data_IF_055069874137
#
_entry.id   IF_055069874137
#
_cell.length_a   1.000
_cell.length_b   1.000
_cell.length_c   1.000
_cell.angle_alpha   90.00
_cell.angle_beta   90.00
_cell.angle_gamma   90.00
#
_symmetry.space_group_name_H-M   'P 1'
#
loop_
_entity.id
_entity.type
_entity.pdbx_description
1 polymer ?
#
# COMPACT_ATOMS: atom_id res chain seq x y z
N UNK A 1 4.03 -2.01 17.18
CA UNK A 1 3.29 -3.13 17.32
C UNK A 1 2.46 -3.49 15.66
N UNK A 2 2.51 -4.21 15.25
CA UNK A 2 1.79 -5.07 13.63
C UNK A 2 0.46 -5.38 13.77
N UNK A 3 -0.33 -5.28 12.88
CA UNK A 3 -1.16 -5.97 12.60
C UNK A 3 -0.71 -7.99 12.27
N UNK A 4 -0.14 -8.11 11.82
CA UNK A 4 0.40 -9.48 11.37
C UNK A 4 1.10 -9.55 10.43
N UNK A 5 1.61 -10.81 10.49
CA UNK A 5 2.94 -11.38 9.73
C UNK A 5 2.95 -12.52 9.45
N UNK A 6 2.53 -12.16 7.90
CA UNK A 6 2.14 -13.17 6.56
C UNK A 6 2.86 -13.81 5.81
N UNK A 7 3.20 -12.54 5.21
CA UNK A 7 3.78 -12.34 3.93
C UNK A 7 4.77 -11.07 3.59
N UNK A 8 6.32 -11.25 3.20
CA UNK A 8 6.95 -9.79 3.45
C UNK A 8 6.26 -8.63 2.16
N UNK A 9 5.60 -7.82 2.64
CA UNK A 9 4.83 -7.31 1.63
C UNK A 9 5.21 -5.67 1.95
N UNK A 10 4.25 -4.49 1.25
CA UNK A 10 4.15 -2.81 1.59
C UNK A 10 4.56 -2.50 3.11
N UNK A 11 3.60 -3.33 3.47
CA UNK A 11 3.61 -2.93 5.51
C UNK A 11 4.66 -3.50 6.32
N UNK A 12 5.03 -4.39 5.77
CA UNK A 12 6.14 -5.18 6.16
C UNK A 12 7.77 -4.25 5.70
N UNK A 13 7.76 -4.35 4.22
CA UNK A 13 8.94 -3.07 4.34
C UNK A 13 9.09 -1.52 5.24
N UNK A 14 7.67 -1.04 5.67
CA UNK A 14 7.44 -0.66 6.40
C UNK A 14 8.11 -0.52 8.02
N UNK A 15 8.02 -1.64 8.40
CA UNK A 15 8.10 -2.20 9.91
C UNK A 15 9.38 -2.28 9.95
N UNK A 16 9.90 -2.84 8.57
CA UNK A 16 11.25 -2.93 8.99
C UNK A 16 12.48 -1.86 8.72
N UNK A 17 11.92 -0.65 8.22
CA UNK A 17 12.39 0.63 8.03
C UNK A 17 12.46 1.48 9.46
N UNK A 18 11.11 1.00 10.01
CA UNK A 18 10.78 1.38 11.93
C UNK A 18 11.81 0.56 12.99
N UNK A 19 12.00 -0.59 12.83
CA UNK A 19 13.22 -1.56 12.88
C UNK A 19 14.54 -1.14 12.94
N UNK A 20 15.07 -0.72 11.93
CA UNK A 20 16.13 0.13 11.22
C UNK A 20 16.65 1.32 12.22
N UNK A 21 15.12 2.18 12.54
CA UNK A 21 15.52 3.48 13.02
C UNK A 21 15.55 3.21 14.89
N UNK A 22 14.34 2.19 15.20
CA UNK A 22 14.10 1.80 16.67
C UNK A 22 15.10 0.34 16.98
N UNK A 23 16.04 0.36 17.12
CA UNK A 23 17.17 -1.27 16.67
C UNK A 23 16.40 -1.87 17.80
N UNK A 24 16.13 -1.18 19.17
CA UNK A 24 15.94 -1.70 20.40
C UNK A 24 14.12 -1.90 20.52
N UNK A 25 13.33 -1.47 19.66
CA UNK A 25 12.08 -1.93 19.89
C UNK A 25 11.62 -3.72 19.84
N UNK A 26 10.54 -4.05 20.94
CA UNK A 26 10.03 -5.19 20.62
C UNK A 26 9.14 -5.45 20.03
N UNK A 27 8.70 -6.62 18.80
CA UNK A 27 7.74 -6.82 18.23
C UNK A 27 6.68 -7.61 18.84
N UNK A 28 5.34 -6.90 18.54
CA UNK A 28 4.22 -7.60 18.83
C UNK A 28 3.42 -7.39 17.42
N UNK A 29 2.70 -8.62 17.77
CA UNK A 29 1.45 -9.08 16.23
C UNK A 29 0.47 -9.54 16.49
N UNK A 30 -1.12 -9.59 16.14
CA UNK A 30 -2.01 -10.61 16.04
C UNK A 30 -1.66 -12.10 15.85
N UNK A 31 -1.17 -12.00 14.57
CA UNK A 31 -0.37 -13.31 14.52
C UNK A 31 1.04 -13.32 13.42
N UNK A 32 1.60 -14.68 13.65
CA UNK A 32 3.20 -14.73 12.76
C UNK A 32 3.24 -15.88 12.46
N UNK A 33 2.92 -15.92 10.70
CA UNK A 33 3.09 -17.35 10.15
C UNK A 33 4.07 -16.80 8.79
N UNK A 34 4.76 -16.28 9.06
CA UNK A 34 5.80 -15.87 7.99
C UNK A 34 6.53 -17.27 7.62
N UNK A 35 7.34 -17.19 6.61
CA UNK A 35 7.67 -18.09 5.93
C UNK A 35 9.84 -18.05 6.32
N UNK A 36 10.51 -18.71 7.03
CA UNK A 36 11.78 -18.68 7.50
C UNK A 36 12.46 -17.57 6.94
N UNK A 37 12.39 -18.19 5.70
CA UNK A 37 12.88 -17.25 4.50
C UNK A 37 12.85 -15.64 4.23
N UNK A 38 11.47 -15.55 4.77
CA UNK A 38 11.03 -14.54 4.87
C UNK A 38 11.56 -13.26 5.85
N UNK A 39 11.41 -14.08 7.47
CA UNK A 39 12.52 -13.08 8.80
C UNK A 39 13.10 -12.45 8.37
N UNK A 40 14.20 -12.28 7.48
CA UNK A 40 15.65 -12.03 7.63
C UNK A 40 15.16 -10.39 8.12
N UNK A 41 14.22 -9.87 7.27
CA UNK A 41 14.29 -8.16 8.37
C UNK A 41 13.62 -8.37 9.70
N UNK A 42 13.35 -8.97 10.40
CA UNK A 42 12.88 -9.24 12.00
C UNK A 42 14.48 -9.25 12.80
N UNK A 43 15.16 -9.24 11.75
CA UNK A 43 17.04 -9.18 12.71
C UNK A 43 16.84 -10.19 13.64
N UNK A 44 16.42 -11.00 13.88
CA UNK A 44 16.46 -12.15 15.05
C UNK A 44 15.28 -12.00 15.93
N UNK A 45 14.38 -10.60 15.77
CA UNK A 45 13.80 -10.89 16.93
C UNK A 45 12.37 -11.30 16.86
N UNK A 46 12.23 -12.00 17.95
CA UNK A 46 11.02 -12.96 18.35
C UNK A 46 9.39 -11.67 18.27
N UNK A 47 8.37 -12.65 17.68
CA UNK A 47 7.27 -11.44 17.49
C UNK A 47 6.61 -12.33 18.74
N UNK A 48 5.58 -11.56 19.39
CA UNK A 48 4.99 -11.32 20.92
C UNK A 48 3.55 -11.25 20.11
N UNK A 49 3.02 -12.87 20.13
CA UNK A 49 1.79 -12.74 19.27
C UNK A 49 0.38 -12.82 20.13
N UNK A 50 -0.95 -12.71 19.68
CA UNK A 50 -1.96 -12.24 20.24
C UNK A 50 -2.32 -14.34 20.63
N UNK A 51 -3.83 -14.57 21.47
CA UNK A 51 -4.63 -15.58 21.27
C UNK A 51 -4.99 -16.47 20.26
N UNK A 52 -5.22 -15.46 19.25
CA UNK A 52 -5.72 -15.75 17.73
C UNK A 52 -4.30 -16.64 17.00
N UNK A 53 -3.51 -16.42 16.98
CA UNK A 53 -2.53 -17.24 16.92
C UNK A 53 -2.48 -18.59 17.04
N UNK A 54 -2.93 -19.13 17.67
CA UNK A 54 -3.40 -20.61 18.70
C UNK A 54 -4.70 -20.86 18.10
N UNK A 55 -5.81 -19.99 17.29
CA UNK A 55 -6.88 -20.72 17.29
C UNK A 55 -7.28 -21.45 16.02
N UNK A 56 -8.23 -22.37 15.91
CA UNK A 56 -8.20 -23.45 15.09
C UNK A 56 -8.21 -23.02 13.91
N UNK A 57 -7.05 -23.61 12.99
CA UNK A 57 -7.28 -22.92 11.41
C UNK A 57 -6.46 -21.23 11.54
N UNK A 58 -5.75 -21.01 12.17
CA UNK A 58 -5.45 -19.65 12.26
C UNK A 58 -4.41 -19.14 11.19
N UNK A 59 -3.88 -20.29 10.69
CA UNK A 59 -2.60 -20.30 9.56
C UNK A 59 -2.92 -19.62 8.19
N UNK A 60 -4.87 -20.52 7.75
CA UNK A 60 -4.93 -20.01 6.97
C UNK A 60 -6.27 -19.22 7.19
N UNK A 61 -6.89 -18.95 7.89
CA UNK A 61 -8.21 -18.43 8.02
C UNK A 61 -8.38 -17.22 9.50
N UNK A 62 -6.91 -17.15 10.04
CA UNK A 62 -6.96 -15.58 11.02
C UNK A 62 -7.93 -14.48 10.60
N UNK A 63 -8.40 -14.16 9.33
CA UNK A 63 -9.24 -13.17 9.01
C UNK A 63 -10.46 -13.15 9.19
N UNK A 64 -10.72 -14.50 9.35
CA UNK A 64 -12.17 -15.19 9.57
C UNK A 64 -12.60 -14.77 11.29
N UNK A 65 -11.45 -14.48 12.42
CA UNK A 65 -11.39 -13.39 13.24
C UNK A 65 -11.41 -12.30 13.95
N UNK A 66 -11.73 -11.83 12.54
CA UNK A 66 -11.75 -10.14 12.59
C UNK A 66 -12.42 -9.57 13.85
N UNK A 67 -13.80 -10.58 14.04
CA UNK A 67 -14.63 -9.64 15.26
C UNK A 67 -13.73 -9.81 16.67
N UNK A 68 -12.63 -10.49 16.65
CA UNK A 68 -11.43 -10.76 17.92
C UNK A 68 -10.72 -10.08 18.33
N UNK A 69 -10.56 -9.55 16.68
CA UNK A 69 -8.86 -8.63 16.97
C UNK A 69 -8.82 -7.76 17.38
N UNK A 70 -10.41 -6.78 17.90
CA UNK A 70 -10.51 -5.55 18.96
C UNK A 70 -9.72 -6.04 20.39
N UNK A 71 -10.39 -6.85 20.86
CA UNK A 71 -10.21 -8.04 22.25
C UNK A 71 -8.77 -8.22 22.35
N UNK A 72 -7.76 -8.97 20.75
CA UNK A 72 -6.98 -9.89 20.94
C UNK A 72 -5.62 -8.09 21.22
N UNK A 73 -5.96 -7.25 20.53
CA UNK A 73 -5.05 -6.45 20.33
C UNK A 73 -4.70 -5.21 21.73
N UNK A 74 -6.33 -5.65 22.70
CA UNK A 74 -6.04 -4.70 23.71
C UNK A 74 -5.38 -5.64 24.70
N UNK A 75 -4.79 -6.96 24.47
CA UNK A 75 -4.43 -7.72 25.64
C UNK A 75 -3.16 -7.87 25.67
N UNK A 76 -2.50 -6.92 24.40
CA UNK A 76 -1.18 -6.48 25.02
C UNK A 76 -0.94 -6.38 25.96
N UNK A 77 0.26 -6.48 27.20
CA UNK A 77 0.62 -5.74 27.85
C UNK A 77 1.98 -5.08 27.65
N UNK A 78 1.43 -3.84 27.32
CA UNK A 78 2.74 -2.73 26.97
C UNK A 78 3.13 -1.86 27.80
N UNK A 79 3.10 -2.09 29.23
CA UNK A 79 3.21 -0.92 30.53
C UNK A 79 4.64 -1.03 30.29
N UNK A 80 5.41 -1.81 30.42
CA UNK A 80 6.90 -1.34 30.24
C UNK A 80 7.67 -0.63 29.18
N UNK A 81 6.90 -0.10 28.19
CA UNK A 81 7.54 0.71 26.96
C UNK A 81 6.95 2.07 27.16
N UNK A 82 7.96 3.33 26.82
CA UNK A 82 7.80 5.06 27.00
C UNK A 82 6.82 5.21 25.82
N UNK A 83 7.44 4.33 24.47
CA UNK A 83 7.24 4.57 23.20
C UNK A 83 6.62 3.55 22.62
N UNK A 84 5.17 3.54 21.98
CA UNK A 84 4.09 2.23 21.41
C UNK A 84 3.97 2.95 20.04
N UNK A 85 4.94 2.01 18.47
CA UNK A 85 4.75 2.55 17.46
C UNK A 85 3.82 1.46 16.77
N UNK A 86 2.52 2.06 16.37
CA UNK A 86 1.13 1.35 15.77
C UNK A 86 1.53 1.00 14.16
N UNK A 87 1.97 -0.03 13.63
CA UNK A 87 1.82 -0.20 12.40
C UNK A 87 0.45 -0.69 11.66
N UNK A 88 -0.67 0.40 11.34
CA UNK A 88 -1.73 0.15 11.19
C UNK A 88 -2.85 0.05 10.01
N UNK A 89 -3.40 -1.14 9.53
CA UNK A 89 -4.60 -1.06 8.12
C UNK A 89 -5.59 -1.68 8.98
N UNK A 90 -5.93 -2.11 10.08
CA UNK A 90 -7.16 -2.70 10.31
C UNK A 90 -6.88 -2.10 11.86
N UNK A 91 -6.30 -2.65 12.94
CA UNK A 91 -6.88 -2.37 15.19
C UNK A 91 -5.45 -2.63 15.35
N UNK A 92 -3.98 -2.38 15.31
CA UNK A 92 -3.09 -2.08 15.50
C UNK A 92 -3.11 -1.03 16.44
N UNK A 93 -3.54 0.04 15.93
CA UNK A 93 -3.78 1.51 16.58
C UNK A 93 -4.62 1.23 17.96
N UNK A 94 -5.33 -0.01 18.20
CA UNK A 94 -6.53 -0.27 19.61
C UNK A 94 -5.55 -0.44 20.93
N UNK A 95 -4.15 -0.88 20.66
CA UNK A 95 -3.75 -1.36 21.62
C UNK A 95 -3.85 -0.24 23.13
N UNK A 96 -3.76 -0.88 23.96
CA UNK A 96 -4.26 0.42 25.62
C UNK A 96 -2.54 0.95 26.10
N UNK A 97 -2.73 2.06 26.14
CA UNK A 97 -1.18 2.84 26.62
C UNK A 97 -2.14 3.96 27.60
N UNK A 98 -0.67 3.66 28.47
CA UNK A 98 -1.06 4.47 30.10
C UNK A 98 -0.59 5.86 29.77
N UNK A 99 -1.00 6.82 31.03
CA UNK A 99 -1.02 8.02 30.41
C UNK A 99 0.52 8.36 30.63
N UNK A 100 1.56 8.41 30.88
CA UNK A 100 2.59 7.89 30.99
C UNK A 100 3.61 7.63 28.88
N UNK A 101 2.88 6.89 28.10
CA UNK A 101 3.17 6.24 27.12
C UNK A 101 3.22 7.23 25.89
N UNK A 102 4.10 7.74 25.29
CA UNK A 102 3.10 7.61 24.17
C UNK A 102 3.57 7.04 22.71
N UNK A 103 1.83 7.06 22.18
CA UNK A 103 1.25 6.47 21.16
C UNK A 103 1.59 6.84 19.66
N UNK A 104 2.33 6.54 18.86
CA UNK A 104 2.54 6.83 17.50
C UNK A 104 2.07 5.73 16.51
N UNK A 105 0.66 6.40 15.84
CA UNK A 105 0.16 5.34 14.83
C UNK A 105 0.46 5.66 13.31
N UNK A 106 1.29 4.61 13.11
CA UNK A 106 1.55 4.90 11.55
C UNK A 106 0.72 4.07 10.93
N UNK A 107 -0.18 5.05 9.50
CA UNK A 107 -1.64 4.40 9.42
C UNK A 107 -1.37 4.55 8.21
N UNK A 108 -1.22 2.73 7.55
CA UNK A 108 -1.36 2.49 5.98
C UNK A 108 -2.76 2.81 5.39
N UNK A 109 -4.06 2.83 5.80
CA UNK A 109 -5.20 3.18 5.80
C UNK A 109 -6.03 2.95 7.06
N UNK A 110 -7.20 3.82 7.31
CA UNK A 110 -7.89 3.26 8.14
C UNK A 110 -8.96 1.91 7.39
N UNK A 111 -9.47 1.25 8.20
CA UNK A 111 -10.33 0.11 8.13
C UNK A 111 -11.28 0.01 6.73
N UNK A 112 -10.74 0.09 5.63
CA UNK A 112 -11.56 0.23 4.47
C UNK A 112 -12.98 -0.47 4.20
N UNK A 113 -12.70 -1.88 4.78
CA UNK A 113 -13.80 -2.52 4.34
C UNK A 113 -14.86 -2.45 5.57
N UNK A 114 -14.30 -1.38 6.62
CA UNK A 114 -15.36 -0.90 7.63
C UNK A 114 -16.46 -0.09 7.19
N UNK A 115 -15.08 0.79 6.52
CA UNK A 115 -15.59 2.54 6.30
C UNK A 115 -16.29 2.54 5.13
N UNK A 116 -15.67 3.45 3.92
CA UNK A 116 -16.07 4.34 2.99
C UNK A 116 -15.75 2.67 1.46
N UNK A 117 -15.26 1.52 1.81
CA UNK A 117 -15.55 0.53 0.82
C UNK A 117 -16.42 -0.63 1.21
N UNK A 118 -16.81 -0.24 2.33
CA UNK A 118 -18.15 -1.28 3.13
C UNK A 118 -19.19 -2.11 2.23
N UNK A 119 -19.89 -1.34 1.13
CA UNK A 119 -20.83 -1.87 0.33
C UNK A 119 -20.27 -2.59 -0.93
N UNK A 120 -18.91 -2.40 -1.11
CA UNK A 120 -17.86 -2.48 -2.38
C UNK A 120 -18.00 -4.16 -1.50
N UNK A 121 -16.82 -3.84 -0.59
CA UNK A 121 -16.42 -5.72 -0.25
C UNK A 121 -17.53 -5.84 0.23
N UNK A 122 -18.93 -6.04 0.66
CA UNK A 122 -19.99 -6.94 0.50
C UNK A 122 -20.33 -7.61 -0.43
N UNK A 123 -20.25 -6.81 -1.70
CA UNK A 123 -20.72 -7.62 -2.86
C UNK A 123 -20.14 -8.34 -3.31
N UNK A 124 -18.40 -8.09 -3.34
CA UNK A 124 -17.19 -8.49 -3.47
C UNK A 124 -17.40 -10.03 -3.16
N UNK A 125 -17.81 -10.02 -1.84
CA UNK A 125 -17.83 -11.01 -0.98
C UNK A 125 -19.10 -12.00 -0.97
N UNK A 126 -20.18 -11.33 -1.59
CA UNK A 126 -21.36 -12.46 -1.63
C UNK A 126 -22.31 -12.42 -0.57
N UNK A 127 -21.78 -10.97 0.52
CA UNK A 127 -22.70 -10.80 1.34
C UNK A 127 -23.60 -9.77 1.60
N UNK A 128 -24.42 -9.94 0.20
CA UNK A 128 -25.37 -8.82 0.50
C UNK A 128 -26.83 -9.14 1.16
N UNK A 129 -26.94 -10.22 1.35
CA UNK A 129 -28.17 -10.81 1.52
C UNK A 129 -28.10 -11.76 2.73
N UNK A 130 -29.13 -12.20 3.45
CA UNK A 130 -29.64 -13.15 3.89
C UNK A 130 -28.46 -13.36 5.66
N UNK A 131 -28.77 -14.01 6.90
CA UNK A 131 -28.07 -14.20 7.51
C UNK A 131 -26.57 -13.61 8.16
N UNK A 132 -25.92 -14.35 7.30
CA UNK A 132 -24.05 -13.89 7.03
C UNK A 132 -24.54 -12.98 6.89
N UNK A 133 -24.97 -11.95 5.63
CA UNK A 133 -24.75 -10.46 5.37
C UNK A 133 -25.33 -9.79 6.53
N UNK A 134 -26.10 -10.15 7.39
CA UNK A 134 -26.76 -9.36 8.57
C UNK A 134 -25.65 -9.17 9.88
N UNK A 135 -25.04 -10.65 9.94
CA UNK A 135 -23.86 -10.77 11.05
C UNK A 135 -22.90 -9.96 10.75
N UNK A 136 -22.07 -10.12 9.25
CA UNK A 136 -20.93 -9.37 8.83
C UNK A 136 -21.49 -7.52 8.87
N UNK A 137 -22.46 -7.48 8.71
CA UNK A 137 -22.93 -5.70 8.39
C UNK A 137 -22.75 -5.38 10.29
N UNK A 138 -23.17 -6.20 11.02
CA UNK A 138 -23.02 -5.74 12.82
C UNK A 138 -21.87 -6.03 12.97
N UNK A 139 -20.87 -7.01 12.94
CA UNK A 139 -19.02 -7.28 13.08
C UNK A 139 -18.61 -5.54 12.79
N UNK A 140 -19.02 -5.36 11.42
CA UNK A 140 -18.39 -3.97 10.60
C UNK A 140 -19.02 -2.80 11.89
N UNK A 141 -20.18 -2.97 12.24
CA UNK A 141 -20.49 -2.18 13.13
C UNK A 141 -20.29 -1.69 14.45
N UNK A 142 -19.83 -2.88 15.26
CA UNK A 142 -18.71 -3.12 16.07
C UNK A 142 -17.62 -2.76 16.12
N UNK A 143 -16.99 -2.87 14.46
CA UNK A 143 -15.74 -2.62 14.52
C UNK A 143 -15.75 -1.06 14.41
N UNK A 144 -16.45 -0.51 13.68
CA UNK A 144 -16.30 1.06 13.43
C UNK A 144 -16.08 2.08 14.67
N UNK A 145 -16.97 1.57 15.45
CA UNK A 145 -17.48 2.34 16.98
C UNK A 145 -16.16 1.74 18.25
N UNK A 146 -15.62 0.28 17.73
CA UNK A 146 -14.13 0.60 18.23
C UNK A 146 -13.29 1.31 17.98
N UNK A 147 -13.00 1.21 16.12
CA UNK A 147 -12.23 1.33 15.53
C UNK A 147 -11.97 3.21 15.79
N UNK A 148 -13.00 3.92 15.80
CA UNK A 148 -13.34 5.09 16.28
C UNK A 148 -13.01 5.98 17.78
N UNK A 149 -13.26 4.81 18.45
CA UNK A 149 -13.20 5.12 20.06
C UNK A 149 -11.12 4.56 20.09
N UNK A 150 -11.22 4.08 19.64
CA UNK A 150 -9.51 3.66 20.13
C UNK A 150 -8.55 4.45 18.94
N UNK A 151 -9.07 5.69 18.34
CA UNK A 151 -8.40 6.48 17.62
C UNK A 151 -8.16 7.83 18.83
N UNK A 152 -8.53 8.11 20.08
CA UNK A 152 -8.48 9.14 20.83
C UNK A 152 -7.32 8.92 21.27
N UNK A 153 -6.80 7.25 21.75
CA UNK A 153 -5.77 6.14 22.54
C UNK A 153 -3.99 7.06 22.05
N UNK A 154 -4.31 7.55 20.68
CA UNK A 154 -3.18 7.87 19.34
C UNK A 154 -2.79 9.44 19.86
N UNK A 155 -2.18 9.69 20.28
CA UNK A 155 -0.85 11.23 20.82
C UNK A 155 -0.57 11.33 19.06
N UNK A 156 0.16 10.49 18.25
CA UNK A 156 0.39 10.66 16.69
C UNK A 156 0.27 10.58 15.52
N UNK A 157 -0.67 10.73 14.46
CA UNK A 157 -0.94 10.18 13.62
C UNK A 157 -0.24 10.18 12.16
N UNK A 158 0.59 8.86 11.75
CA UNK A 158 1.39 9.37 10.29
C UNK A 158 0.85 8.70 9.68
N UNK A 159 0.31 9.55 8.16
CA UNK A 159 -0.30 9.11 7.25
C UNK A 159 0.94 8.16 5.55
N UNK A 160 0.53 7.34 5.68
CA UNK A 160 1.28 6.87 4.35
C UNK A 160 1.12 8.07 3.34
N UNK A 161 -0.04 9.04 3.04
CA UNK A 161 -0.05 9.67 1.71
C UNK A 161 -1.43 10.44 2.05
N UNK A 162 -1.27 12.19 1.76
CA UNK A 162 -2.85 13.07 1.93
C UNK A 162 -3.88 11.86 1.67
N UNK A 163 -3.53 11.53 0.44
CA UNK A 163 -4.94 10.79 0.20
C UNK A 163 -5.60 10.27 1.85
N UNK A 164 -4.35 9.49 2.82
CA UNK A 164 -4.91 8.49 3.41
C UNK A 164 -4.63 9.38 4.78
N UNK A 165 -4.10 10.72 4.79
CA UNK A 165 -4.42 11.64 5.74
C UNK A 165 -5.88 12.27 5.57
N UNK A 166 -6.59 12.60 4.75
CA UNK A 166 -7.52 12.70 4.43
C UNK A 166 -8.77 11.74 4.83
N UNK A 167 -8.23 10.59 5.03
CA UNK A 167 -9.34 9.73 5.32
C UNK A 167 -9.42 9.64 6.96
N UNK A 168 -8.26 9.97 7.83
CA UNK A 168 -7.91 9.78 8.96
C UNK A 168 -8.76 11.12 9.84
N UNK A 169 -8.57 12.24 8.60
CA UNK A 169 -9.30 13.31 9.49
C UNK A 169 -10.98 12.76 9.06
N UNK A 170 -11.44 12.52 8.32
CA UNK A 170 -13.16 12.06 8.18
C UNK A 170 -13.32 10.88 9.08
N UNK A 171 -12.15 9.86 9.26
CA UNK A 171 -13.06 8.54 9.56
C UNK A 171 -12.69 9.08 11.52
N UNK A 172 -11.61 9.64 12.08
CA UNK A 172 -11.20 9.83 13.17
C UNK A 172 -11.53 11.05 13.75
N UNK A 173 -11.69 12.00 12.93
CA UNK A 173 -11.50 13.47 13.27
C UNK A 173 -10.11 13.80 13.83
N UNK A 174 -9.18 13.44 13.40
CA UNK A 174 -7.76 13.49 13.91
C UNK A 174 -7.07 14.08 12.93
N UNK A 175 -6.03 15.19 12.76
CA UNK A 175 -5.01 15.44 12.32
C UNK A 175 -3.65 14.59 11.85
N UNK A 176 -3.21 14.18 10.97
CA UNK A 176 -2.01 13.64 10.66
C UNK A 176 -0.93 13.60 10.05
N UNK A 177 0.30 13.57 9.85
CA UNK A 177 1.53 14.26 9.45
C UNK A 177 1.79 13.08 8.42
N UNK A 178 1.63 13.40 6.87
CA UNK A 178 1.92 12.88 6.02
C UNK A 178 3.87 12.31 5.82
N UNK A 179 4.07 10.81 6.14
CA UNK A 179 5.18 10.13 5.88
C UNK A 179 5.05 9.33 4.91
N UNK A 180 5.50 9.80 3.88
CA UNK A 180 5.56 8.62 2.58
C UNK A 180 6.22 7.34 3.65
N UNK A 181 5.51 6.15 2.54
CA UNK A 181 6.20 4.86 2.85
C UNK A 181 7.59 5.07 2.15
N UNK A 182 8.48 3.61 2.28
CA UNK A 182 9.82 3.80 2.43
C UNK A 182 9.78 3.25 0.93
N UNK A 183 10.23 3.77 -0.11
CA UNK A 183 10.83 2.80 -1.69
C UNK A 183 12.20 2.71 -1.27
N UNK A 184 12.46 1.19 -1.79
CA UNK A 184 14.30 1.28 -2.04
C UNK A 184 14.52 1.22 -3.56
N UNK A 185 14.44 3.03 -3.64
CA UNK A 185 15.05 3.33 -5.06
C UNK A 185 16.62 3.47 -5.25
N UNK A 186 17.13 2.78 -4.76
CA UNK A 186 18.52 2.44 -5.01
C UNK A 186 18.54 1.03 -5.36
N UNK A 187 17.81 0.07 -5.09
CA UNK A 187 17.71 -1.07 -5.76
C UNK A 187 17.30 -0.51 -7.50
N UNK A 188 16.73 0.24 -7.95
CA UNK A 188 16.34 0.18 -9.00
C UNK A 188 17.27 1.20 -10.11
N UNK A 189 18.34 0.69 -11.41
CA UNK A 189 18.65 1.40 -12.32
C UNK A 189 18.43 2.04 -13.11
N UNK A 190 18.46 3.27 -13.18
CA UNK A 190 17.74 4.05 -14.04
C UNK A 190 18.39 4.05 -15.60
N UNK A 191 17.28 3.26 -16.74
CA UNK A 191 17.56 3.65 -17.93
C UNK A 191 17.05 4.92 -18.69
N UNK A 192 17.51 5.44 -19.73
CA UNK A 192 17.70 6.39 -21.04
C UNK A 192 16.87 6.08 -21.83
N UNK A 193 17.39 4.94 -22.77
CA UNK A 193 17.30 4.11 -23.68
C UNK A 193 15.79 3.26 -23.84
N UNK A 194 14.86 3.67 -23.82
CA UNK A 194 13.57 2.94 -23.27
C UNK A 194 12.92 2.17 -25.00
N UNK A 195 12.91 0.77 -24.66
CA UNK A 195 12.26 0.10 -25.87
C UNK A 195 10.67 0.24 -26.19
N UNK A 196 10.08 -0.07 -27.27
CA UNK A 196 8.89 0.36 -27.78
C UNK A 196 7.85 -0.82 -27.00
N UNK A 197 7.66 -0.79 -25.70
CA UNK A 197 6.70 -1.63 -25.06
C UNK A 197 6.06 -1.26 -23.83
N UNK A 198 4.66 -1.00 -23.37
CA UNK A 198 4.54 -0.61 -22.26
C UNK A 198 4.61 -1.87 -20.96
N UNK A 199 4.41 -1.45 -19.93
CA UNK A 199 4.32 -2.01 -19.00
C UNK A 199 3.41 -2.32 -17.75
N UNK A 200 2.30 -3.30 -17.66
CA UNK A 200 1.25 -3.24 -16.72
C UNK A 200 2.08 -4.36 -15.36
N UNK A 201 2.25 -4.21 -14.53
CA UNK A 201 2.47 -4.82 -13.54
C UNK A 201 2.02 -4.52 -11.57
N UNK A 202 1.13 -6.17 -11.63
CA UNK A 202 0.41 -5.51 -10.48
C UNK A 202 0.27 -7.31 -9.75
N UNK A 203 -0.17 -7.65 -8.18
CA UNK A 203 -1.00 -8.79 -7.53
C UNK A 203 -2.52 -8.56 -8.94
N UNK A 204 -3.06 -9.49 -9.85
CA UNK A 204 -4.25 -9.29 -10.31
C UNK A 204 -5.16 -9.54 -8.93
N UNK A 205 -5.79 -8.46 -8.69
CA UNK A 205 -7.10 -8.81 -7.90
C UNK A 205 -7.66 -7.43 -8.22
N UNK A 206 -9.32 -8.02 -8.27
CA UNK A 206 -9.83 -6.64 -9.19
C UNK A 206 -9.58 -5.39 -9.11
N UNK A 207 -9.74 -4.64 -7.41
CA UNK A 207 -9.11 -3.31 -7.30
C UNK A 207 -7.97 -2.86 -8.68
N UNK A 208 -6.88 -3.79 -8.92
CA UNK A 208 -5.53 -3.28 -9.30
C UNK A 208 -6.36 -3.44 -11.17
N UNK A 209 -7.66 -3.48 -11.06
CA UNK A 209 -8.34 -3.23 -12.84
C UNK A 209 -7.05 -4.03 -14.06
N UNK A 210 -6.19 -4.78 -13.83
CA UNK A 210 -5.51 -5.16 -14.91
C UNK A 210 -6.14 -5.47 -16.00
N UNK A 211 -7.64 -6.55 -15.66
CA UNK A 211 -8.29 -6.39 -17.13
C UNK A 211 -8.62 -4.73 -18.28
N UNK A 212 -8.89 -4.19 -17.50
CA UNK A 212 -9.26 -2.52 -18.69
C UNK A 212 -7.97 -2.51 -19.52
N UNK A 213 -6.70 -2.80 -18.98
CA UNK A 213 -5.32 -2.34 -19.23
C UNK A 213 -4.88 -3.18 -20.84
N UNK A 214 -5.24 -4.37 -20.28
CA UNK A 214 -5.25 -5.28 -21.38
C UNK A 214 -6.29 -5.26 -22.37
N UNK A 215 -7.55 -5.05 -21.85
CA UNK A 215 -8.59 -4.94 -22.81
C UNK A 215 -8.25 -3.28 -23.78
N UNK A 216 -7.71 -2.50 -23.28
CA UNK A 216 -7.93 -1.48 -24.07
C UNK A 216 -6.10 -1.89 -25.17
N UNK A 217 -5.45 -2.77 -24.53
CA UNK A 217 -3.91 -2.91 -25.45
C UNK A 217 -4.52 -3.60 -26.89
N UNK A 218 -5.59 -4.67 -26.30
CA UNK A 218 -5.94 -5.88 -27.17
C UNK A 218 -6.58 -4.96 -28.61
N UNK A 219 -7.40 -3.87 -28.17
CA UNK A 219 -7.95 -2.91 -29.56
C UNK A 219 -6.95 -2.06 -30.09
N UNK A 220 -5.56 -1.92 -29.87
CA UNK A 220 -4.29 -1.69 -30.42
C UNK A 220 -3.31 -2.24 -30.55
N UNK A 221 -3.57 -3.39 -31.94
CA UNK A 221 -2.66 -3.98 -32.01
C UNK A 221 -0.91 -3.84 -32.61
N UNK A 222 -0.87 -2.83 -32.90
CA UNK A 222 0.21 -2.04 -33.23
C UNK A 222 1.25 -1.42 -31.64
N UNK A 223 0.61 -1.86 -30.70
CA UNK A 223 1.07 -1.01 -29.51
C UNK A 223 1.89 -2.37 -28.23
N UNK A 224 2.70 -2.86 -28.02
CA UNK A 224 3.42 -3.71 -27.85
C UNK A 224 2.67 -3.82 -25.56
N UNK A 225 2.19 -4.68 -24.94
CA UNK A 225 2.06 -4.62 -23.53
C UNK A 225 2.60 -5.92 -22.82
N UNK A 226 3.15 -5.94 -22.09
CA UNK A 226 4.10 -6.99 -21.15
C UNK A 226 3.06 -6.96 -19.74
N UNK A 227 2.99 -7.49 -19.67
CA UNK A 227 1.91 -8.24 -18.12
C UNK A 227 2.57 -8.77 -17.24
N UNK A 228 2.85 -8.17 -16.00
CA UNK A 228 3.69 -9.24 -14.83
C UNK A 228 3.07 -9.01 -13.55
N UNK A 229 2.69 -10.12 -13.71
CA UNK A 229 1.52 -10.41 -11.66
C UNK A 229 1.14 -11.97 -12.00
N UNK A 230 0.67 -12.10 -11.01
CA UNK A 230 -0.31 -13.14 -10.67
C UNK A 230 -1.51 -12.94 -9.75
N UNK A 231 -2.60 -13.77 -9.44
CA UNK A 231 -3.72 -13.56 -8.86
C UNK A 231 -4.83 -13.79 -9.49
N UNK A 232 -6.41 -13.89 -8.70
CA UNK A 232 -7.29 -14.92 -8.56
C UNK A 232 -8.13 -14.35 -10.54
N UNK A 233 -7.64 -12.88 -10.82
CA UNK A 233 -8.07 -12.37 -11.94
C UNK A 233 -6.88 -13.25 -13.62
N UNK A 234 -5.63 -13.57 -12.76
CA UNK A 234 -5.01 -14.09 -14.06
C UNK A 234 -5.71 -14.69 -15.01
N UNK A 235 -6.60 -15.61 -14.89
CA UNK A 235 -7.33 -16.39 -16.10
C UNK A 235 -8.30 -15.17 -16.44
N UNK A 236 -8.88 -14.90 -15.90
CA UNK A 236 -9.71 -13.84 -17.16
C UNK A 236 -8.81 -12.45 -18.14
N UNK A 237 -7.66 -12.53 -17.35
CA UNK A 237 -6.53 -11.47 -18.05
C UNK A 237 -5.81 -12.33 -19.31
N UNK A 238 -5.34 -13.30 -18.92
CA UNK A 238 -5.18 -14.28 -19.91
C UNK A 238 -6.25 -14.76 -21.32
N UNK A 239 -7.94 -14.61 -20.53
CA UNK A 239 -8.50 -14.68 -22.01
C UNK A 239 -9.27 -13.28 -22.95
N UNK A 240 -8.90 -12.40 -22.03
CA UNK A 240 -8.99 -11.05 -22.83
C UNK A 240 -7.88 -10.90 -23.61
N UNK A 241 -6.49 -11.71 -23.54
CA UNK A 241 -5.59 -11.11 -24.48
C UNK A 241 -5.54 -12.31 -24.90
N UNK A 242 -6.28 -13.44 -25.68
CA UNK A 242 -6.51 -14.50 -26.28
C UNK A 242 -5.75 -14.54 -27.81
N UNK A 243 -6.61 -13.55 -28.24
CA UNK A 243 -6.53 -13.30 -29.83
C UNK A 243 -5.63 -12.00 -30.19
N UNK A 244 -4.92 -11.31 -29.00
CA UNK A 244 -4.20 -9.74 -28.99
C UNK A 244 -2.52 -10.47 -29.13
N UNK A 245 -1.99 -10.29 -29.99
CA UNK A 245 -0.63 -11.16 -30.44
C UNK A 245 0.76 -10.25 -29.44
N UNK A 246 0.20 -9.06 -29.48
CA UNK A 246 0.62 -7.52 -29.00
C UNK A 246 0.70 -7.56 -27.50
N UNK A 247 -0.05 -8.35 -26.61
CA UNK A 247 -0.02 -8.48 -25.26
C UNK A 247 0.74 -9.88 -24.99
N UNK A 248 1.87 -9.97 -24.25
CA UNK A 248 2.59 -10.50 -23.43
C UNK A 248 2.78 -10.45 -22.14
N UNK A 249 1.47 -11.76 -21.64
CA UNK A 249 1.12 -11.85 -20.08
C UNK A 249 2.58 -13.59 -19.71
N UNK A 250 3.47 -12.43 -18.22
CA UNK A 250 4.58 -13.35 -18.20
C UNK A 250 4.45 -14.01 -16.83
N UNK A 251 2.86 -13.63 -16.02
CA UNK A 251 2.87 -13.83 -14.81
C UNK A 251 3.53 -13.71 -13.58
N UNK A 252 4.02 -14.47 -12.36
CA UNK A 252 4.70 -13.48 -11.24
C UNK A 252 6.25 -13.81 -11.72
N UNK A 253 6.88 -12.84 -11.68
CA UNK A 253 8.24 -12.82 -11.68
C UNK A 253 9.07 -12.24 -10.83
N UNK A 254 10.14 -12.19 -10.47
CA UNK A 254 10.93 -11.80 -9.28
C UNK A 254 11.32 -10.43 -9.81
N UNK A 255 11.31 -10.05 -8.37
CA UNK A 255 11.60 -8.26 -8.52
C UNK A 255 12.91 -7.53 -9.52
N UNK A 256 13.81 -8.85 -9.40
CA UNK A 256 15.10 -8.14 -10.24
C UNK A 256 14.27 -8.45 -11.93
N UNK A 257 13.81 -9.27 -12.48
CA UNK A 257 12.93 -9.15 -13.57
C UNK A 257 11.93 -8.09 -13.86
N UNK A 258 11.41 -7.74 -12.66
CA UNK A 258 10.66 -6.55 -12.98
C UNK A 258 10.60 -5.59 -13.01
N UNK A 259 12.33 -5.14 -12.20
CA UNK A 259 13.32 -4.21 -12.38
C UNK A 259 13.75 -3.83 -13.71
N UNK A 260 13.94 -4.98 -14.17
CA UNK A 260 14.78 -4.32 -15.70
C UNK A 260 13.42 -4.59 -16.40
N UNK A 261 12.10 -5.07 -16.63
CA UNK A 261 11.52 -4.56 -17.73
C UNK A 261 10.80 -3.21 -17.36
N UNK A 262 10.90 -2.52 -16.07
CA UNK A 262 10.51 -1.05 -15.54
C UNK A 262 11.20 -0.47 -16.18
N UNK A 263 12.57 -0.89 -16.22
CA UNK A 263 13.45 -0.05 -16.84
C UNK A 263 13.48 0.22 -18.52
N UNK A 264 13.03 -0.86 -19.21
CA UNK A 264 13.15 -1.09 -20.29
C UNK A 264 12.07 -0.25 -21.05
N UNK A 265 10.55 -0.43 -20.48
CA UNK A 265 9.09 -0.05 -20.73
C UNK A 265 9.39 1.60 -21.20
N UNK A 266 8.36 2.19 -22.00
CA UNK A 266 8.50 2.99 -22.65
C UNK A 266 7.74 3.90 -21.79
N UNK A 267 6.22 3.40 -20.93
CA UNK A 267 5.85 3.91 -20.18
C UNK A 267 5.52 3.00 -19.20
N UNK A 268 5.23 2.87 -17.83
CA UNK A 268 4.59 2.32 -17.10
C UNK A 268 2.55 2.67 -16.65
N UNK A 269 1.94 1.53 -16.96
CA UNK A 269 0.37 1.51 -16.97
C UNK A 269 -0.10 1.21 -16.26
N UNK A 270 -0.84 1.89 -14.86
CA UNK A 270 -1.56 1.58 -13.49
C UNK A 270 -2.99 2.18 -13.49
N UNK A 271 -4.15 1.34 -13.44
CA UNK A 271 -5.41 1.96 -13.19
C UNK A 271 -5.44 1.69 -11.95
N UNK A 272 -5.65 1.19 -10.60
CA UNK A 272 -5.70 1.05 -9.53
C UNK A 272 -5.74 2.50 -9.00
N UNK A 273 -6.69 2.51 -8.29
CA UNK A 273 -7.20 3.45 -6.64
C UNK A 273 -6.68 3.42 -5.48
N UNK A 274 -5.36 3.65 -5.34
CA UNK A 274 -4.50 3.00 -3.84
C UNK A 274 -4.04 3.96 -3.21
N UNK A 275 -3.71 3.50 -1.65
CA UNK A 275 -3.57 4.33 -0.91
C UNK A 275 -2.49 5.38 -0.95
N UNK A 276 -1.19 4.69 -1.50
CA UNK A 276 0.03 5.11 -2.05
C UNK A 276 0.60 5.01 -3.89
N UNK A 277 0.47 3.69 -3.99
CA UNK A 277 0.94 3.46 -5.32
C UNK A 277 3.06 3.28 -5.10
N UNK A 278 2.85 2.26 -4.91
CA UNK A 278 4.70 2.00 -4.46
C UNK A 278 5.35 2.11 -5.85
N UNK A 279 4.47 0.98 -6.85
CA UNK A 279 4.87 0.29 -8.01
C UNK A 279 5.63 1.27 -8.93
N UNK A 280 4.33 2.49 -8.64
CA UNK A 280 4.53 3.61 -10.04
C UNK A 280 5.96 4.62 -9.37
N UNK A 281 5.98 4.63 -8.46
CA UNK A 281 7.40 5.29 -7.57
C UNK A 281 9.02 4.14 -8.14
N UNK A 282 8.31 2.95 -7.72
CA UNK A 282 9.41 1.95 -8.55
C UNK A 282 9.74 2.25 -10.08
N UNK A 283 8.76 2.10 -10.76
CA UNK A 283 9.25 2.25 -12.27
C UNK A 283 9.86 3.88 -12.73
N UNK A 284 9.29 5.17 -11.73
CA UNK A 284 9.75 6.43 -11.88
C UNK A 284 11.32 5.91 -11.45
N UNK A 285 11.68 5.62 -10.60
CA UNK A 285 13.07 5.36 -10.20
C UNK A 285 14.17 4.72 -11.18
N UNK A 286 13.13 3.76 -12.11
CA UNK A 286 13.81 3.38 -13.26
C UNK A 286 13.73 4.26 -14.38
N UNK A 287 13.76 5.63 -14.17
CA UNK A 287 13.22 6.88 -15.11
C UNK A 287 12.57 6.01 -16.11
N UNK A 288 11.33 5.37 -16.12
CA UNK A 288 10.07 5.31 -16.73
C UNK A 288 8.99 5.90 -15.76
N UNK A 289 7.94 6.94 -17.19
CA UNK A 289 7.40 7.54 -16.66
C UNK A 289 5.81 6.42 -16.46
N UNK A 290 4.29 7.42 -16.08
CA UNK A 290 3.56 6.44 -15.80
C UNK A 290 2.39 7.07 -16.24
N UNK A 291 1.55 6.22 -16.65
CA UNK A 291 0.09 6.24 -17.55
C UNK A 291 -0.66 6.00 -16.45
N UNK A 292 -1.82 6.87 -15.47
CA UNK A 292 -2.36 6.62 -14.19
C UNK A 292 -3.51 6.75 -14.15
N UNK A 293 -4.56 5.78 -13.66
CA UNK A 293 -5.59 6.43 -13.15
C UNK A 293 -5.78 7.67 -11.83
N UNK A 294 -6.03 8.64 -12.35
CA UNK A 294 -5.92 9.91 -11.71
C UNK A 294 -6.68 10.06 -10.65
N UNK A 295 -6.67 8.92 -9.11
CA UNK A 295 -7.31 9.27 -7.86
C UNK A 295 -6.16 7.84 -7.08
N UNK A 296 -6.85 8.56 -5.67
CA UNK A 296 -5.46 8.03 -4.30
C UNK A 296 -4.60 8.54 -4.27
N UNK A 297 -3.73 7.60 -4.42
CA UNK A 297 -2.28 8.45 -3.49
C UNK A 297 -1.28 9.04 -5.05
N UNK A 298 -1.74 8.01 -6.18
CA UNK A 298 -0.94 8.38 -7.48
C UNK A 298 -1.12 9.46 -7.63
N UNK A 299 -1.74 10.76 -7.56
CA UNK A 299 -1.74 12.21 -7.61
C UNK A 299 -0.40 12.69 -6.87
N UNK A 300 -0.09 12.34 -5.91
CA UNK A 300 1.14 12.71 -4.85
C UNK A 300 2.44 12.16 -5.44
N UNK A 301 2.59 10.78 -6.06
CA UNK A 301 3.25 10.01 -6.77
C UNK A 301 4.16 10.59 -7.85
N UNK A 302 2.91 10.98 -8.91
CA UNK A 302 3.26 11.25 -10.42
C UNK A 302 2.85 12.36 -10.85
N UNK A 303 3.81 13.49 -11.43
CA UNK A 303 3.77 14.64 -11.66
C UNK A 303 2.95 15.00 -12.94
N UNK A 304 2.03 15.54 -13.18
CA UNK A 304 1.49 15.57 -14.51
C UNK A 304 1.29 17.19 -14.68
N UNK A 305 2.39 17.76 -15.59
CA UNK A 305 2.41 18.86 -15.74
C UNK A 305 2.79 19.02 -17.32
N UNK A 306 2.13 20.01 -18.06
CA UNK A 306 2.63 21.09 -19.46
C UNK A 306 4.18 21.21 -19.54
N UNK A 307 4.47 21.26 -18.53
CA UNK A 307 6.33 21.83 -18.54
C UNK A 307 6.92 19.86 -18.46
N UNK A 308 7.56 19.64 -19.73
CA UNK A 308 8.53 18.76 -20.01
C UNK A 308 9.24 18.29 -19.11
N UNK A 309 9.73 19.65 -18.18
CA UNK A 309 11.30 19.38 -17.17
C UNK A 309 10.49 19.05 -16.17
N UNK A 310 8.94 18.83 -15.77
CA UNK A 310 8.40 18.44 -14.72
C UNK A 310 7.67 17.46 -14.31
N UNK A 311 7.02 17.32 -15.51
CA UNK A 311 6.35 15.58 -15.43
C UNK A 311 7.22 14.69 -15.76
N UNK A 312 6.31 13.78 -15.02
CA UNK A 312 7.28 12.43 -14.41
C UNK A 312 5.48 10.77 -15.23
N UNK A 313 4.67 11.97 -15.69
CA UNK A 313 3.25 10.78 -16.31
C UNK A 313 2.24 11.93 -16.73
N UNK A 314 1.34 11.20 -16.81
CA UNK A 314 -0.29 11.54 -17.29
C UNK A 314 -0.92 11.02 -16.04
N UNK A 315 -2.50 10.98 -16.20
CA UNK A 315 -3.43 10.60 -15.65
C UNK A 315 -4.56 10.86 -16.88
N UNK A 316 -5.52 9.70 -16.80
CA UNK A 316 -6.99 9.18 -17.29
C UNK A 316 -7.85 9.39 -16.28
N UNK A 317 -9.05 9.69 -16.46
CA UNK A 317 -9.62 9.77 -15.48
C UNK A 317 -11.37 9.10 -15.02
N UNK A 318 -11.36 7.99 -16.16
CA UNK A 318 -12.38 6.57 -15.83
C UNK A 318 -11.65 5.68 -16.23
N UNK A 319 -11.87 4.99 -15.11
CA UNK A 319 -11.18 2.95 -15.24
C UNK A 319 -12.44 2.27 -16.08
N UNK A 320 -11.82 2.62 -17.73
CA UNK A 320 -12.83 1.86 -18.55
C UNK A 320 -11.60 1.45 -19.91
N UNK A 321 -11.32 0.96 -20.49
CA UNK A 321 -10.79 0.36 -21.34
C UNK A 321 -9.99 1.77 -22.77
N UNK A 322 -11.53 2.51 -23.06
CA UNK A 322 -10.81 3.74 -24.03
C UNK A 322 -10.27 4.75 -23.07
N UNK A 323 -10.44 5.05 -22.06
CA UNK A 323 -10.13 6.26 -21.27
C UNK A 323 -8.34 5.50 -21.09
N UNK A 324 -8.20 4.83 -20.86
CA UNK A 324 -6.74 3.95 -21.30
C UNK A 324 -5.84 4.08 -22.26
N UNK A 325 -6.67 3.75 -23.36
CA UNK A 325 -6.44 3.89 -25.08
C UNK A 325 -6.11 5.07 -25.33
N UNK A 326 -7.01 6.41 -24.76
CA UNK A 326 -6.84 7.52 -24.92
C UNK A 326 -5.67 8.19 -24.29
N UNK A 327 -5.47 7.62 -23.06
CA UNK A 327 -3.84 8.24 -22.37
C UNK A 327 -2.91 7.75 -23.06
N UNK A 328 -2.28 6.51 -23.74
CA UNK A 328 -1.97 6.25 -24.38
C UNK A 328 -1.82 6.93 -25.79
N UNK A 329 -2.35 7.30 -26.72
CA UNK A 329 -2.34 8.26 -27.06
C UNK A 329 -2.17 9.71 -27.76
N UNK A 330 -2.66 9.83 -26.04
CA UNK A 330 -2.08 11.32 -25.18
C UNK A 330 -0.85 11.72 -24.55
N UNK A 331 -0.67 10.40 -24.43
CA UNK A 331 1.35 10.20 -23.86
C UNK A 331 2.02 10.11 -24.87
N UNK A 332 1.72 10.00 -26.32
CA UNK A 332 2.56 9.87 -27.25
C UNK A 332 2.93 11.05 -28.15
N UNK A 333 1.57 12.21 -27.92
CA UNK A 333 1.55 13.12 -28.33
C UNK A 333 2.22 14.37 -27.47
N UNK A 334 1.92 13.78 -26.33
CA UNK A 334 2.50 14.49 -25.24
C UNK A 334 4.67 15.10 -25.57
N UNK A 335 4.43 14.07 -26.70
CA UNK A 335 6.28 14.58 -26.48
C UNK A 335 7.24 13.70 -25.53
N UNK A 336 8.44 14.11 -25.23
CA UNK A 336 9.41 12.91 -24.70
C UNK A 336 9.28 13.46 -23.21
N UNK A 337 9.15 12.30 -21.98
CA UNK A 337 9.16 12.35 -20.69
C UNK A 337 11.05 11.82 -20.50
N UNK A 338 11.47 13.04 -19.37
CA UNK A 338 13.14 12.66 -19.11
C UNK A 338 12.78 12.22 -18.26
N UNK A 339 13.94 10.81 -18.43
CA UNK A 339 14.23 9.38 -17.22
C UNK A 339 14.57 10.17 -15.49
N UNK A 340 15.53 11.65 -15.96
CA UNK A 340 16.02 12.04 -14.98
C UNK A 340 15.03 12.65 -13.79
N UNK A 341 14.03 13.36 -14.93
CA UNK A 341 13.21 13.79 -13.93
C UNK A 341 12.21 13.12 -13.28
N UNK A 342 12.09 11.72 -13.78
CA UNK A 342 11.06 10.25 -12.94
C UNK A 342 11.93 10.26 -12.12
N UNK A 343 13.10 9.99 -11.92
CA UNK A 343 13.80 9.42 -10.95
C UNK A 343 13.99 10.37 -9.71
N UNK A 344 14.49 11.62 -10.38
CA UNK A 344 14.94 12.73 -8.91
C UNK A 344 13.09 12.51 -8.36
N UNK A 345 11.83 12.18 -9.21
CA UNK A 345 10.83 12.15 -8.47
C UNK A 345 11.00 11.51 -7.49
N UNK A 346 10.97 10.00 -7.45
CA UNK A 346 11.31 9.06 -6.76
C UNK A 346 11.87 9.09 -5.82
N UNK A 347 13.10 9.76 -5.93
CA UNK A 347 14.18 10.34 -4.61
C UNK A 347 13.72 10.72 -3.62
N UNK A 348 12.41 11.57 -3.67
CA UNK A 348 11.27 11.70 -2.39
C UNK A 348 10.88 11.05 -1.85
N UNK A 349 10.74 9.46 -2.09
CA UNK A 349 9.98 8.72 -1.21
C UNK A 349 11.07 7.79 -0.86
N UNK A 350 12.21 7.68 -0.85
CA UNK A 350 13.46 7.36 -1.00
C UNK A 350 13.50 6.61 0.67
N UNK A 351 13.72 5.38 0.74
CA UNK A 351 14.35 4.69 2.16
C UNK A 351 14.79 5.88 3.42
N UNK A 352 15.76 6.74 3.09
CA UNK A 352 16.13 7.92 4.03
C UNK A 352 15.31 8.96 4.29
N UNK A 353 14.60 8.94 3.09
CA UNK A 353 13.26 10.09 3.74
C UNK A 353 12.57 9.52 4.46
N UNK A 354 11.78 8.34 4.06
CA UNK A 354 11.16 7.80 5.18
C UNK A 354 11.52 8.13 6.40
N UNK A 355 12.90 7.28 6.84
CA UNK A 355 13.78 7.23 8.00
C UNK A 355 13.78 8.56 8.60
N UNK A 356 14.36 9.46 7.85
CA UNK A 356 14.53 10.98 8.23
C UNK A 356 12.98 11.27 9.39
N UNK A 357 11.76 11.82 7.97
CA UNK A 357 10.95 12.14 8.88
C UNK A 357 10.60 11.41 9.64
N UNK A 358 10.31 9.88 9.97
CA UNK A 358 9.78 8.90 10.88
C UNK A 358 10.52 9.59 12.45
N UNK A 359 11.50 9.79 12.31
CA UNK A 359 12.41 10.09 13.37
C UNK A 359 11.92 11.52 14.07
N UNK A 360 11.96 11.98 13.30
CA UNK A 360 11.88 13.71 13.54
C UNK A 360 10.37 13.68 14.18
N UNK A 361 9.27 12.82 13.44
CA UNK A 361 7.94 12.70 14.10
C UNK A 361 7.66 12.14 15.39
N UNK A 362 8.62 11.23 15.44
CA UNK A 362 7.63 10.49 16.98
C UNK A 362 8.90 11.41 17.90
N UNK A 363 10.12 11.88 17.68
CA UNK A 363 11.12 12.88 18.18
C UNK A 363 9.94 14.39 18.76
N UNK A 364 9.19 14.78 17.62
CA UNK A 364 8.08 15.86 18.19
C UNK A 364 7.16 15.21 19.08
N UNK A 365 6.65 13.91 18.87
CA UNK A 365 5.67 13.41 19.97
C UNK A 365 6.27 13.39 21.03
N UNK A 366 7.52 12.87 20.94
CA UNK A 366 7.84 13.01 22.76
C UNK A 366 8.03 14.06 23.00
N UNK A 367 8.43 14.90 22.81
CA UNK A 367 8.67 16.14 23.02
C UNK A 367 7.94 17.10 23.61
N UNK A 368 6.12 16.58 23.11
CA UNK A 368 5.07 17.42 23.61
C UNK A 368 4.92 17.48 25.08
N UNK A 369 4.17 18.60 25.69
CA UNK A 369 3.78 18.50 26.96
C UNK A 369 3.04 17.27 27.72
N UNK A 370 2.37 16.57 27.10
CA UNK A 370 1.61 15.51 27.04
C UNK A 370 2.75 13.95 27.08
N UNK A 371 3.87 14.44 26.50
CA UNK A 371 4.65 13.15 26.18
C UNK A 371 5.77 13.18 27.60
N UNK A 372 5.72 14.33 28.37
CA UNK A 372 6.87 14.45 29.13
C UNK A 372 6.26 14.00 30.95
N UNK A 373 4.84 13.97 31.23
CA UNK A 373 4.62 13.70 31.95
C UNK A 373 4.87 12.38 32.97
N UNK A 374 6.29 12.38 33.54
CA UNK A 374 6.57 11.40 34.07
C UNK A 374 6.12 12.02 35.68
#
# INVERSE_FOLDING_TARGET
MHEWFVNYAGSEKVVEEILKVFPQADLFALVDFLADDERGFLGGRRVRTSFIQRLPKARNAFRNYLPLMPLAVEQFDLSAYDLVISSNHAVAKGVITGPGQVHVSYVHTPIRYAWDLQHQYLRESGLEKGLKAWIARLSLHYLRLWDSRTAHGVDAFLANSEYVARRIRKTYGRDSKVVYPPVDVARFTMRTGKEDFYLAASRMVPYKRMPIIVEAFAAMPERQLVVIGDGPELERVKALARDASNVKILGYQSTEVLADYMARARAFVFAAEEDFGITPVEAQACGTPVIAYGAGGVLETVMSSADSKKRTGLFFRNQTADAVRNAIYEFEAAGEFQPEVCRANAERFSVKKFRQRLHQTVESALATPEGRRQ
#
